data_IF_001407954518
#
_entry.id   IF_001407954518
#
_cell.length_a   1.000
_cell.length_b   1.000
_cell.length_c   1.000
_cell.angle_alpha   90.00
_cell.angle_beta   90.00
_cell.angle_gamma   90.00
#
_symmetry.space_group_name_H-M   'P 1'
#
loop_
_entity.id
_entity.type
_entity.pdbx_description
1 polymer ?
#
# COMPACT_ATOMS: atom_id res chain seq x y z
N UNK A 1 0.06 -20.12 -20.91
CA UNK A 1 0.73 -18.82 -20.48
C UNK A 1 -0.12 -17.55 -20.22
N UNK A 2 0.17 -17.05 -19.27
CA UNK A 2 -0.44 -15.97 -18.84
C UNK A 2 -0.10 -14.36 -19.68
N UNK A 3 -0.64 -13.81 -20.12
CA UNK A 3 -0.39 -12.58 -20.66
C UNK A 3 0.81 -11.53 -20.25
N UNK A 4 2.09 -11.11 -20.65
CA UNK A 4 3.01 -10.34 -19.79
C UNK A 4 2.28 -9.29 -19.37
N UNK A 5 1.26 -8.34 -20.38
CA UNK A 5 0.60 -7.49 -19.88
C UNK A 5 0.00 -7.96 -18.25
N UNK A 6 -0.58 -8.63 -18.40
CA UNK A 6 -1.74 -9.10 -17.19
C UNK A 6 -0.77 -8.98 -15.79
N UNK A 7 0.59 -10.08 -15.61
CA UNK A 7 1.57 -9.88 -15.30
C UNK A 7 2.04 -8.69 -14.13
N UNK A 8 2.02 -7.74 -15.74
CA UNK A 8 2.34 -6.34 -14.96
C UNK A 8 1.31 -5.41 -14.11
N UNK A 9 0.56 -5.41 -15.08
CA UNK A 9 -1.08 -5.22 -14.05
C UNK A 9 -1.35 -5.75 -12.62
N UNK A 10 -1.15 -6.90 -12.51
CA UNK A 10 -1.58 -7.52 -11.02
C UNK A 10 -0.29 -7.25 -10.21
N UNK A 11 0.91 -7.16 -10.89
CA UNK A 11 2.08 -6.53 -9.89
C UNK A 11 1.50 -5.22 -9.37
N UNK A 12 1.42 -3.93 -10.13
CA UNK A 12 1.40 -3.04 -9.87
C UNK A 12 0.33 -2.73 -9.00
N UNK A 13 -0.87 -3.39 -9.45
CA UNK A 13 -1.99 -3.42 -8.32
C UNK A 13 -1.89 -3.92 -6.91
N UNK A 14 -1.09 -4.92 -6.56
CA UNK A 14 -1.10 -5.92 -5.69
C UNK A 14 0.16 -4.48 -4.70
N UNK A 15 1.12 -4.45 -5.45
CA UNK A 15 2.46 -3.71 -4.93
C UNK A 15 2.00 -2.04 -4.01
N UNK A 16 1.14 -1.50 -4.99
CA UNK A 16 0.58 -0.47 -4.58
C UNK A 16 -0.46 -0.52 -3.59
N UNK A 17 -1.16 -2.00 -3.42
CA UNK A 17 -2.67 -1.89 -2.55
C UNK A 17 -1.65 -2.81 -1.18
N UNK A 18 -0.14 -2.89 -1.22
CA UNK A 18 0.05 -3.68 -0.22
C UNK A 18 1.26 -2.44 0.63
N UNK A 19 1.71 -1.70 0.13
CA UNK A 19 2.49 -0.76 0.21
C UNK A 19 1.99 0.59 0.93
N UNK A 20 0.32 0.55 0.34
CA UNK A 20 -0.47 1.58 1.09
C UNK A 20 -1.38 1.07 2.07
N UNK A 21 -1.20 -0.23 2.09
CA UNK A 21 -1.76 -0.87 3.59
C UNK A 21 -0.69 -0.03 5.10
N UNK A 22 0.35 -0.82 4.96
CA UNK A 22 1.79 -0.86 5.45
C UNK A 22 2.28 0.17 5.86
N UNK A 23 2.60 1.28 4.67
CA UNK A 23 2.96 2.64 5.13
C UNK A 23 2.23 3.64 5.86
N UNK A 24 0.44 3.42 5.31
CA UNK A 24 -0.05 4.18 6.38
C UNK A 24 -0.45 3.77 7.94
N UNK A 25 -0.95 2.38 7.33
CA UNK A 25 -1.49 2.55 9.53
C UNK A 25 0.19 2.00 10.35
N UNK A 26 1.79 2.06 9.50
CA UNK A 26 2.48 2.05 10.16
C UNK A 26 2.58 3.74 10.88
N UNK A 27 2.66 4.82 10.22
CA UNK A 27 2.47 6.00 10.32
C UNK A 27 1.45 6.35 11.14
N UNK A 28 -0.04 6.30 10.72
CA UNK A 28 -0.81 5.96 12.10
C UNK A 28 -0.42 5.63 13.39
N UNK A 29 0.33 4.48 13.60
CA UNK A 29 0.48 3.84 14.58
C UNK A 29 1.52 4.92 15.28
N UNK A 30 2.55 5.33 14.58
CA UNK A 30 3.45 6.24 15.30
C UNK A 30 2.99 7.56 15.58
N UNK A 31 2.52 8.37 14.98
CA UNK A 31 1.60 9.75 15.48
C UNK A 31 0.55 9.32 16.45
N UNK A 32 -0.31 8.37 16.36
CA UNK A 32 -1.06 8.40 17.52
C UNK A 32 -0.22 7.73 18.74
N UNK A 33 0.96 6.79 18.80
CA UNK A 33 1.04 6.63 19.77
C UNK A 33 2.08 7.97 20.61
N UNK A 34 2.70 8.61 19.87
CA UNK A 34 3.30 9.92 20.27
C UNK A 34 2.02 11.32 21.49
N UNK A 35 1.11 10.71 21.32
CA UNK A 35 0.07 11.23 21.59
C UNK A 35 -0.42 12.42 21.17
N UNK A 36 -0.70 12.64 19.86
CA UNK A 36 -0.96 13.76 18.58
C UNK A 36 -2.66 13.61 18.86
N UNK A 37 -3.28 14.74 18.06
CA UNK A 37 -4.32 15.11 18.24
C UNK A 37 -5.08 14.00 17.16
N UNK A 38 -6.10 13.74 16.60
CA UNK A 38 -6.95 12.87 15.89
C UNK A 38 -7.05 13.66 14.83
N UNK A 39 -7.10 14.97 14.41
CA UNK A 39 -7.13 15.97 13.55
C UNK A 39 -6.10 15.75 12.82
N UNK A 40 -5.05 15.49 13.47
CA UNK A 40 -3.56 15.51 12.52
C UNK A 40 -3.30 14.60 12.21
N UNK A 41 -3.42 13.39 12.99
CA UNK A 41 -3.90 11.92 12.19
C UNK A 41 -4.38 11.96 10.98
N UNK A 42 -5.34 12.59 10.88
CA UNK A 42 -6.48 12.51 9.89
C UNK A 42 -5.63 13.20 8.38
N UNK A 43 -5.08 14.60 8.89
CA UNK A 43 -4.48 15.54 7.77
C UNK A 43 -3.32 14.77 7.41
N UNK A 44 -2.08 14.44 8.33
CA UNK A 44 -0.86 13.67 8.32
C UNK A 44 -1.33 12.13 7.20
N UNK A 45 -2.19 11.24 7.87
CA UNK A 45 -2.63 9.95 6.76
C UNK A 45 -3.11 10.45 5.49
N UNK A 46 -4.03 11.37 5.35
CA UNK A 46 -4.35 11.97 4.00
C UNK A 46 -3.22 12.47 3.11
N UNK A 47 -2.14 13.59 3.60
CA UNK A 47 -0.91 13.53 2.70
C UNK A 47 0.02 12.16 2.61
N UNK A 48 0.10 11.52 3.54
CA UNK A 48 0.93 10.32 3.38
C UNK A 48 0.10 10.07 1.71
N UNK A 49 -1.17 9.42 1.76
CA UNK A 49 -1.63 8.43 0.48
C UNK A 49 -1.60 8.99 -0.39
N UNK A 50 -1.75 10.38 -0.36
CA UNK A 50 -1.63 11.21 -2.07
C UNK A 50 -0.50 11.39 -2.39
N UNK A 51 0.51 11.66 -1.67
CA UNK A 51 1.95 11.92 -1.92
C UNK A 51 2.76 10.81 -2.70
N UNK A 52 2.61 9.58 -1.42
CA UNK A 52 3.18 8.50 -1.97
C UNK A 52 2.21 7.70 -3.07
N UNK A 53 1.23 7.72 -2.97
CA UNK A 53 0.58 7.39 -4.42
C UNK A 53 1.14 7.85 -5.33
N UNK A 54 1.28 9.49 -5.50
CA UNK A 54 1.97 9.64 -6.59
C UNK A 54 3.11 8.89 -7.10
N UNK A 55 4.28 9.22 -6.00
CA UNK A 55 5.71 8.97 -5.64
C UNK A 55 5.98 7.69 -6.07
N UNK A 56 5.15 6.99 -6.24
CA UNK A 56 4.89 5.52 -6.56
C UNK A 56 4.77 5.10 -7.84
N UNK A 57 3.58 5.95 -8.35
CA UNK A 57 2.80 5.64 -9.53
C UNK A 57 3.84 6.37 -10.89
N UNK A 58 4.60 7.42 -10.54
CA UNK A 58 5.57 8.28 -10.92
C UNK A 58 7.22 6.88 -11.09
N UNK A 59 7.08 6.20 -10.16
CA UNK A 59 8.39 5.72 -9.81
C UNK A 59 8.39 4.31 -11.12
N UNK A 60 6.87 3.61 -11.21
CA UNK A 60 6.37 2.87 -12.40
C UNK A 60 6.18 3.20 -13.60
N UNK A 61 5.62 4.54 -13.69
CA UNK A 61 5.65 5.19 -14.87
C UNK A 61 7.32 4.84 -15.62
N UNK A 62 8.00 5.91 -15.07
CA UNK A 62 9.79 5.60 -14.98
C UNK A 62 10.41 4.16 -15.61
N UNK A 63 10.21 3.83 -14.05
CA UNK A 63 10.54 2.00 -14.50
C UNK A 63 10.55 1.66 -15.73
N UNK A 64 9.04 1.12 -15.71
CA UNK A 64 8.39 0.43 -17.18
C UNK A 64 8.99 1.10 -18.31
N UNK A 65 8.76 2.85 -18.31
CA UNK A 65 9.37 3.37 -19.63
C UNK A 65 10.46 3.09 -20.03
N UNK A 66 11.68 3.13 -19.40
CA UNK A 66 13.03 2.91 -19.16
C UNK A 66 13.14 1.39 -19.76
N UNK A 67 12.23 0.40 -19.43
CA UNK A 67 12.27 -0.88 -19.52
C UNK A 67 11.57 -0.75 -21.16
N UNK A 68 10.64 -0.33 -21.49
CA UNK A 68 10.38 -0.77 -22.96
C UNK A 68 11.18 0.45 -23.78
N UNK A 69 12.07 1.15 -23.76
CA UNK A 69 12.81 1.98 -24.57
C UNK A 69 13.88 0.92 -24.54
N UNK A 70 14.64 0.38 -23.53
CA UNK A 70 15.79 -0.56 -23.89
C UNK A 70 15.30 -2.02 -24.22
N UNK A 71 14.09 -2.02 -24.62
CA UNK A 71 13.79 -3.47 -25.04
C UNK A 71 12.95 -2.45 -26.92
N UNK A 72 12.64 -1.68 -26.92
CA UNK A 72 12.20 -1.27 -28.29
C UNK A 72 13.05 -1.01 -29.37
N UNK A 73 14.14 -0.72 -28.65
CA UNK A 73 15.54 -0.74 -29.78
C UNK A 73 15.58 -1.91 -31.11
N UNK A 74 14.25 -2.89 -30.32
CA UNK A 74 14.34 -4.29 -31.22
C UNK A 74 13.17 -4.28 -31.91
N UNK A 75 11.72 -3.82 -31.65
CA UNK A 75 10.38 -3.96 -31.98
C UNK A 75 9.26 -2.49 -31.58
N UNK A 76 9.06 -1.64 -32.76
CA UNK A 76 7.36 -1.30 -31.98
C UNK A 76 6.57 -1.63 -31.13
N UNK A 77 5.94 -1.24 -30.03
CA UNK A 77 5.15 -1.71 -29.38
C UNK A 77 4.72 -0.76 -28.92
N UNK A 78 3.12 -0.85 -27.99
CA UNK A 78 2.60 0.34 -27.69
C UNK A 78 2.85 -0.06 -25.88
N UNK A 79 3.20 1.62 -25.74
CA UNK A 79 3.51 1.70 -24.70
C UNK A 79 2.70 1.41 -23.20
N UNK A 80 3.00 0.25 -22.39
CA UNK A 80 2.34 -0.40 -20.88
C UNK A 80 2.47 0.17 -20.05
N UNK A 81 3.10 1.37 -19.91
CA UNK A 81 3.77 2.39 -18.64
C UNK A 81 2.87 3.15 -18.30
N UNK A 82 2.03 3.62 -19.33
CA UNK A 82 0.50 4.47 -18.36
C UNK A 82 -0.04 4.06 -17.94
N UNK A 83 -0.97 2.54 -18.43
CA UNK A 83 -1.99 1.73 -17.02
C UNK A 83 -0.82 1.18 -16.25
N UNK A 84 0.16 0.69 -16.06
CA UNK A 84 0.80 0.61 -15.11
C UNK A 84 0.66 1.40 -13.96
N UNK A 85 0.97 2.49 -14.37
CA UNK A 85 1.49 3.55 -13.23
C UNK A 85 0.06 3.81 -12.91
N UNK A 86 -1.47 4.11 -13.66
CA UNK A 86 -2.72 4.36 -13.19
C UNK A 86 -2.90 2.99 -11.71
N UNK A 87 -2.81 2.09 -12.60
CA UNK A 87 -3.52 0.94 -11.76
C UNK A 87 -2.62 0.80 -10.26
N UNK A 88 -1.34 1.61 -10.13
CA UNK A 88 -0.95 1.80 -8.88
C UNK A 88 -1.40 2.43 -8.08
N UNK A 89 -1.40 3.85 -9.21
CA UNK A 89 -1.79 4.86 -8.02
C UNK A 89 -3.37 5.09 -7.48
N UNK A 90 -4.22 4.38 -8.64
CA UNK A 90 -5.53 4.30 -7.96
C UNK A 90 -5.77 3.24 -6.78
N UNK A 91 -4.81 1.77 -6.76
CA UNK A 91 -4.97 0.87 -5.91
C UNK A 91 -3.87 1.30 -4.60
N UNK A 92 -3.20 2.20 -4.69
CA UNK A 92 -2.69 2.93 -3.41
C UNK A 92 -3.89 3.80 -2.97
N UNK A 93 -4.50 4.48 -3.56
CA UNK A 93 -5.32 5.60 -2.92
C UNK A 93 -6.46 4.93 -2.24
N UNK A 94 -6.96 3.49 -3.10
CA UNK A 94 -8.17 2.98 -2.39
C UNK A 94 -8.03 2.37 -0.99
N UNK A 95 -6.60 1.53 -1.10
CA UNK A 95 -6.00 0.65 0.01
C UNK A 95 -5.87 1.25 1.17
N UNK A 96 -4.91 2.38 1.15
CA UNK A 96 -4.42 3.42 1.65
C UNK A 96 -5.71 4.64 2.66
N UNK A 97 -6.87 4.06 2.35
CA UNK A 97 -7.90 5.17 3.01
C UNK A 97 -8.44 4.06 4.22
N UNK A 98 -8.01 2.63 4.07
CA UNK A 98 -8.59 1.45 4.60
C UNK A 98 -8.42 2.13 6.20
N UNK A 99 -6.82 1.92 6.35
CA UNK A 99 -6.03 2.11 7.78
C UNK A 99 -6.85 3.49 8.31
N UNK A 100 -7.05 4.83 7.36
CA UNK A 100 -7.64 5.82 7.68
C UNK A 100 -9.14 6.29 8.10
N UNK A 101 -9.85 5.54 7.86
CA UNK A 101 -11.47 5.76 7.49
C UNK A 101 -11.93 5.18 8.91
N UNK A 102 -11.17 4.53 10.56
CA UNK A 102 -12.07 4.33 11.57
C UNK A 102 -11.70 5.75 12.24
N UNK A 103 -10.29 7.00 11.40
CA UNK A 103 -10.25 8.00 12.17
C UNK A 103 -11.59 9.28 11.70
N UNK A 104 -12.32 8.82 10.76
CA UNK A 104 -13.34 9.47 10.16
C UNK A 104 -14.63 9.83 11.24
N UNK A 105 -14.82 8.29 11.60
CA UNK A 105 -16.44 7.70 11.91
C UNK A 105 -16.32 7.93 14.19
N UNK A 106 -15.14 6.87 14.01
CA UNK A 106 -14.88 6.90 15.67
C UNK A 106 -13.80 7.75 15.96
N UNK A 107 -14.70 8.17 17.71
CA UNK A 107 -13.62 9.03 18.34
C UNK A 107 -12.82 8.66 19.52
N UNK A 108 -11.56 9.29 19.80
CA UNK A 108 -11.09 8.87 20.86
C UNK A 108 -9.97 7.23 21.03
N UNK A 109 -9.58 6.96 21.65
CA UNK A 109 -8.05 5.83 21.24
C UNK A 109 -9.14 4.42 20.82
N UNK A 110 -10.08 4.55 20.27
CA UNK A 110 -10.50 3.46 20.17
C UNK A 110 -10.39 3.40 18.44
N UNK A 111 -10.51 4.48 18.10
CA UNK A 111 -9.91 4.32 16.44
C UNK A 111 -8.76 4.04 16.16
N UNK A 112 -7.52 3.92 16.95
CA UNK A 112 -6.47 3.47 16.73
C UNK A 112 -6.96 1.75 16.64
N UNK A 113 -7.49 1.09 17.26
CA UNK A 113 -7.28 -0.46 17.18
C UNK A 113 -8.31 -1.27 16.27
N UNK A 114 -9.01 0.00 15.88
CA UNK A 114 -9.97 -0.52 14.60
C UNK A 114 -9.29 -0.16 13.58
N UNK A 115 -8.56 0.50 13.02
CA UNK A 115 -7.58 0.95 12.19
C UNK A 115 -6.73 -0.17 11.82
N UNK A 116 -5.89 -0.81 12.91
CA UNK A 116 -4.95 -1.67 13.09
C UNK A 116 -5.76 -3.02 12.61
N UNK A 117 -6.80 -3.25 13.47
CA UNK A 117 -7.86 -4.61 12.58
C UNK A 117 -8.06 -4.41 11.45
N UNK A 118 -8.76 -3.06 10.91
CA UNK A 118 -9.21 -3.13 9.81
C UNK A 118 -7.92 -3.32 8.60
N UNK A 119 -6.67 -2.82 8.65
CA UNK A 119 -5.18 -2.72 8.37
C UNK A 119 -4.83 -4.46 7.67
N UNK A 120 -4.74 -4.90 8.99
CA UNK A 120 -4.42 -6.56 9.25
C UNK A 120 -5.84 -7.66 8.19
N UNK A 121 -7.06 -7.32 8.83
CA UNK A 121 -7.67 -8.06 7.75
C UNK A 121 -7.73 -7.63 6.29
N UNK A 122 -7.29 -6.44 5.56
CA UNK A 122 -6.80 -6.02 4.81
C UNK A 122 -6.22 -6.74 3.15
N UNK A 123 -4.83 -6.30 4.78
CA UNK A 123 -3.66 -7.52 4.24
C UNK A 123 -3.95 -8.81 4.37
N UNK A 124 -4.90 -9.46 4.81
CA UNK A 124 -4.72 -10.52 4.98
C UNK A 124 -5.91 -11.68 4.12
N UNK A 125 -6.67 -10.16 3.26
CA UNK A 125 -7.61 -10.49 2.42
C UNK A 125 -6.63 -10.55 1.17
N UNK A 126 -6.23 -9.14 0.83
CA UNK A 126 -4.60 -8.56 -0.40
C UNK A 126 -4.07 -9.88 -0.34
N UNK A 127 -3.53 -10.86 0.86
CA UNK A 127 -2.32 -11.64 0.79
C UNK A 127 -2.97 -13.00 -0.20
N UNK A 128 -4.35 -13.35 0.63
CA UNK A 128 -5.21 -14.78 -0.06
C UNK A 128 -5.82 -13.95 -1.92
N UNK A 129 -6.08 -13.02 -1.61
CA UNK A 129 -6.21 -12.49 -2.96
C UNK A 129 -5.40 -12.89 -3.93
N UNK A 130 -3.86 -12.05 -4.20
CA UNK A 130 -3.15 -12.39 -4.62
C UNK A 130 -2.57 -13.47 -4.59
N UNK A 131 -2.15 -14.13 -3.52
CA UNK A 131 -1.93 -15.74 -3.94
C UNK A 131 -2.65 -16.50 -5.01
N UNK A 132 -3.81 -16.79 -5.18
CA UNK A 132 -4.77 -17.35 -5.64
C UNK A 132 -4.61 -16.64 -6.53
N UNK A 133 -4.64 -15.34 -7.32
CA UNK A 133 -4.64 -14.92 -8.76
C UNK A 133 -2.92 -15.37 -9.30
N UNK A 134 -2.08 -15.30 -8.67
CA UNK A 134 -0.62 -15.75 -9.02
C UNK A 134 -0.86 -17.30 -9.25
N UNK A 135 -1.30 -18.09 -8.54
CA UNK A 135 -1.11 -19.57 -8.19
C UNK A 135 -0.11 -19.69 -7.08
N UNK A 136 0.48 -18.81 -6.36
CA UNK A 136 1.30 -19.49 -5.40
C UNK A 136 0.58 -20.02 -4.07
N UNK A 137 1.54 -20.27 -3.01
CA UNK A 137 0.98 -20.45 -1.81
C UNK A 137 0.49 -19.54 -1.10
N UNK A 138 -1.00 -19.53 -0.47
CA UNK A 138 -1.70 -18.55 -0.23
C UNK A 138 -1.10 -18.47 1.11
N UNK A 139 -0.88 -19.57 2.08
CA UNK A 139 -1.21 -19.24 3.22
C UNK A 139 0.30 -18.74 3.75
N UNK A 140 1.17 -19.31 2.98
CA UNK A 140 2.75 -18.40 3.12
C UNK A 140 2.65 -16.66 2.79
N UNK A 141 1.79 -16.65 1.57
CA UNK A 141 1.62 -15.21 1.01
C UNK A 141 0.95 -14.48 2.15
N UNK A 142 -0.35 -14.53 2.32
CA UNK A 142 -0.95 -14.22 3.38
C UNK A 142 -0.30 -14.03 5.10
N UNK A 143 0.68 -14.79 4.89
CA UNK A 143 1.14 -14.66 6.45
C UNK A 143 2.22 -13.62 6.31
N UNK A 144 2.99 -13.51 5.40
CA UNK A 144 4.28 -12.99 4.77
C UNK A 144 3.64 -11.18 5.09
N UNK A 145 2.32 -11.05 4.30
CA UNK A 145 1.92 -9.56 3.86
C UNK A 145 1.34 -9.28 5.64
N UNK A 146 0.90 -10.09 6.22
CA UNK A 146 0.50 -9.55 7.59
C UNK A 146 1.79 -9.63 8.70
N UNK A 147 2.50 -10.23 8.89
CA UNK A 147 3.96 -9.71 9.54
C UNK A 147 4.48 -8.66 8.84
N UNK A 148 4.94 -8.35 7.46
CA UNK A 148 5.07 -6.91 7.16
C UNK A 148 4.32 -5.81 7.43
N UNK A 149 2.52 -5.75 7.68
CA UNK A 149 1.53 -4.97 8.45
C UNK A 149 2.24 -5.08 9.89
N UNK A 150 2.59 -6.00 10.43
CA UNK A 150 2.46 -6.00 12.02
C UNK A 150 4.11 -5.36 12.51
N UNK A 151 4.60 -5.62 11.22
CA UNK A 151 6.36 -5.10 11.64
C UNK A 151 6.18 -3.75 11.48
N UNK A 152 5.57 -3.08 10.31
CA UNK A 152 5.58 -1.89 10.37
C UNK A 152 4.65 -0.82 11.69
N UNK A 153 3.51 -1.62 11.87
CA UNK A 153 2.84 -1.05 13.62
C UNK A 153 4.00 -1.00 14.59
N UNK A 154 4.48 -1.79 14.25
CA UNK A 154 5.60 -2.21 15.61
C UNK A 154 6.78 -1.05 15.62
N UNK A 155 7.28 -0.75 14.06
CA UNK A 155 8.01 0.04 13.70
C UNK A 155 7.66 1.68 14.22
N UNK A 156 6.10 1.80 13.71
CA UNK A 156 5.75 3.19 14.35
C UNK A 156 5.67 3.44 15.67
N UNK A 157 4.95 2.36 16.34
CA UNK A 157 4.75 3.10 17.58
C UNK A 157 6.12 2.93 18.70
N UNK A 158 7.16 2.15 18.26
CA UNK A 158 8.11 2.50 18.79
C UNK A 158 8.99 4.05 18.45
N UNK A 159 9.47 4.41 17.22
CA UNK A 159 9.71 5.47 16.73
C UNK A 159 8.80 6.40 17.42
N UNK A 160 7.73 6.30 17.48
CA UNK A 160 6.71 7.34 18.01
C UNK A 160 6.68 7.87 19.11
N UNK A 161 6.64 6.97 19.94
CA UNK A 161 6.79 6.74 21.37
C UNK A 161 8.51 7.14 22.03
N UNK A 162 9.40 6.92 20.97
CA UNK A 162 10.88 7.34 21.38
C UNK A 162 11.05 9.26 21.08
N UNK A 163 10.14 9.21 20.07
CA UNK A 163 10.36 11.14 19.57
C UNK A 163 9.27 11.89 20.59
N UNK A 164 8.12 11.11 20.94
CA UNK A 164 7.36 11.89 21.82
C UNK A 164 8.46 12.82 23.21
#
# INVERSE_FOLDING_TARGET
>A
MKNKDFILYVRNFIFGAEDSLVSTVGLLSGIVSAGVLQKEVIISGTVLIFVEALSMSVGSFLSERTTEEFYSSFRQKESKSIPAALIMFLSYLFFGLIPLLPYFIISGKQAFWWSILASLLALSLLGFASAKILKTNTLKNTFRMVILGGLAICLGIIVGIVIK
#
